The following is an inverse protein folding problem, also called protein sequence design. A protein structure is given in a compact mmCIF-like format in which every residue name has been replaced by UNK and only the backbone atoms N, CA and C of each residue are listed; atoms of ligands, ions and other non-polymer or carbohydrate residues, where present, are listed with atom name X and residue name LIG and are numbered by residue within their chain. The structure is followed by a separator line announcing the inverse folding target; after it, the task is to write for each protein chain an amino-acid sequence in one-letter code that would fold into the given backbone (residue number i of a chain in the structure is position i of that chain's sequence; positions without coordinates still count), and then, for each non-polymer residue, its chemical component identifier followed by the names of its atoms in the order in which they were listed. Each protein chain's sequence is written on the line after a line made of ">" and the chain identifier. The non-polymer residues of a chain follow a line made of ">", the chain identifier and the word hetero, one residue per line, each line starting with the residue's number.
data_IF_359848900351
#
_entry.id   IF_359848900351
#
_cell.length_a   1.000
_cell.length_b   1.000
_cell.length_c   1.000
_cell.angle_alpha   90.00
_cell.angle_beta   90.00
_cell.angle_gamma   90.00
#
_symmetry.space_group_name_H-M   'P 1'
#
loop_
_entity.id
_entity.type
_entity.pdbx_description
1 polymer ?
#
# COMPACT_ATOMS: atom_id res chain seq x y z
N UNK A 1 -3.74 9.59 11.24
CA UNK A 1 -3.48 10.16 10.39
C UNK A 1 -2.29 9.13 9.25
N UNK A 2 -3.22 8.77 8.28
CA UNK A 2 -2.68 7.79 7.24
C UNK A 2 -1.42 8.26 6.51
N UNK A 3 -0.21 7.76 6.71
CA UNK A 3 1.19 8.07 5.95
C UNK A 3 0.85 7.53 4.94
N UNK A 4 0.91 7.94 3.63
CA UNK A 4 1.49 7.24 2.41
C UNK A 4 2.58 7.70 1.80
N UNK A 5 2.94 6.75 1.50
CA UNK A 5 4.68 6.98 0.73
C UNK A 5 4.80 6.55 -0.81
N UNK A 6 5.15 6.68 -1.35
CA UNK A 6 4.97 6.77 -2.75
C UNK A 6 6.56 7.46 -3.72
N UNK A 7 7.28 6.07 -4.36
CA UNK A 7 8.47 6.73 -5.39
C UNK A 7 7.87 7.55 -6.29
N UNK A 8 8.65 8.58 -5.99
CA UNK A 8 8.40 9.71 -7.71
C UNK A 8 8.92 9.20 -8.85
N UNK A 9 9.18 8.06 -9.47
CA UNK A 9 9.33 7.13 -10.36
C UNK A 9 8.13 6.53 -10.93
N UNK A 10 6.98 6.71 -10.47
CA UNK A 10 5.92 6.13 -10.59
C UNK A 10 4.92 6.98 -11.30
N UNK A 11 4.33 6.44 -12.54
CA UNK A 11 3.66 6.33 -13.50
C UNK A 11 2.34 7.20 -12.92
N UNK A 12 1.28 7.60 -13.50
CA UNK A 12 -0.13 8.01 -12.97
C UNK A 12 -0.91 7.37 -13.27
N UNK A 13 -1.80 6.27 -13.59
CA UNK A 13 -2.14 5.20 -13.62
C UNK A 13 -1.33 4.31 -12.49
N UNK A 14 -0.41 4.44 -12.03
CA UNK A 14 0.01 3.44 -10.92
C UNK A 14 -0.47 4.33 -9.57
N UNK A 15 -0.04 5.61 -9.54
CA UNK A 15 -0.20 6.43 -8.56
C UNK A 15 -2.05 6.25 -8.36
N UNK A 16 -3.05 6.69 -9.19
CA UNK A 16 -4.27 6.81 -9.10
C UNK A 16 -4.57 5.12 -8.40
N UNK A 17 -3.88 4.17 -8.83
CA UNK A 17 -4.40 2.65 -8.38
C UNK A 17 -3.82 2.90 -7.15
N UNK A 18 -2.81 3.12 -6.22
CA UNK A 18 -2.41 3.03 -5.17
C UNK A 18 -3.38 4.29 -4.32
N UNK A 19 -3.61 5.33 -4.86
CA UNK A 19 -4.77 6.16 -4.12
C UNK A 19 -5.91 5.72 -4.15
N UNK A 20 -6.37 5.25 -4.74
CA UNK A 20 -7.80 4.35 -4.66
C UNK A 20 -8.00 3.30 -3.96
N UNK A 21 -6.71 2.46 -3.80
CA UNK A 21 -6.17 1.23 -2.44
C UNK A 21 -6.09 2.00 -1.36
N UNK A 22 -5.27 3.04 -1.08
CA UNK A 22 -5.24 3.39 0.14
C UNK A 22 -6.82 4.38 0.59
N UNK A 23 -7.20 4.80 -0.55
CA UNK A 23 -8.59 5.31 -0.11
C UNK A 23 -9.49 4.38 0.91
N UNK A 24 -9.51 2.94 0.54
CA UNK A 24 -10.05 1.57 0.67
C UNK A 24 -9.95 1.06 1.87
N UNK A 25 -8.19 0.89 2.01
CA UNK A 25 -8.01 0.99 3.25
C UNK A 25 -8.26 1.28 4.73
N UNK A 26 -8.14 3.27 4.24
CA UNK A 26 -8.79 4.06 5.20
C UNK A 26 -10.46 3.48 5.80
N UNK A 27 -11.41 3.21 5.07
CA UNK A 27 -12.94 2.83 4.95
C UNK A 27 -12.59 2.14 6.02
N UNK A 28 -11.98 0.92 5.62
CA UNK A 28 -12.04 -1.06 6.04
C UNK A 28 -11.05 -1.49 6.92
N UNK A 29 -10.04 -1.17 7.00
CA UNK A 29 -8.71 -1.72 7.30
C UNK A 29 -8.61 -0.92 8.81
N UNK A 30 -8.81 -1.22 9.78
CA UNK A 30 -8.52 -0.17 11.04
C UNK A 30 -7.21 -0.52 11.28
N UNK A 31 -6.56 0.47 11.73
CA UNK A 31 -5.33 0.23 12.85
C UNK A 31 -4.23 0.82 11.21
N UNK A 32 -4.38 0.86 10.49
CA UNK A 32 -3.27 1.34 9.41
C UNK A 32 -2.75 2.64 9.70
N UNK A 33 -1.69 2.49 9.53
CA UNK A 33 -0.88 3.85 9.99
C UNK A 33 -0.37 4.40 8.51
N UNK A 34 0.37 3.11 7.62
CA UNK A 34 1.42 3.80 6.44
C UNK A 34 1.12 2.32 5.20
N UNK A 35 0.96 3.31 4.83
CA UNK A 35 1.09 3.03 3.16
C UNK A 35 2.41 3.40 1.90
N UNK A 36 3.35 2.45 2.31
CA UNK A 36 4.59 2.09 1.20
C UNK A 36 4.03 1.58 -0.06
N UNK A 37 4.28 2.37 -0.91
CA UNK A 37 3.85 1.89 -2.73
C UNK A 37 5.58 1.77 -3.37
N UNK A 38 5.99 0.74 -4.11
CA UNK A 38 7.20 0.88 -5.04
C UNK A 38 6.68 1.85 -6.55
N UNK A 39 7.84 2.00 -6.89
CA UNK A 39 7.28 2.95 -8.56
C UNK A 39 6.81 2.10 -9.84
N UNK A 40 6.46 0.94 -9.40
CA UNK A 40 5.76 0.74 -10.49
C UNK A 40 5.32 -1.00 -10.50
N UNK A 41 4.18 -1.38 -10.91
CA UNK A 41 3.43 -2.72 -10.91
C UNK A 41 4.80 -4.30 -10.77
N UNK A 42 5.67 -3.91 -11.68
CA UNK A 42 7.03 -5.05 -11.78
C UNK A 42 7.74 -4.83 -10.59
N UNK A 43 8.02 -3.51 -10.40
CA UNK A 43 9.11 -3.89 -8.97
C UNK A 43 8.57 -4.54 -7.65
N UNK A 44 9.28 -5.57 -7.21
CA UNK A 44 9.10 -6.00 -6.20
C UNK A 44 9.71 -6.55 -4.56
N UNK A 45 9.68 -6.16 -3.49
CA UNK A 45 9.87 -6.58 -2.12
C UNK A 45 9.52 -7.63 -1.61
N UNK A 46 9.87 -8.80 -1.82
CA UNK A 46 9.47 -9.80 -0.98
C UNK A 46 8.04 -10.62 -1.49
N UNK A 47 8.17 -10.11 -3.18
CA UNK A 47 7.14 -10.36 -3.90
C UNK A 47 5.86 -9.61 -4.15
N UNK A 48 5.67 -8.66 -2.94
CA UNK A 48 4.93 -7.57 -3.13
C UNK A 48 5.61 -5.86 -3.78
N UNK A 49 4.64 -5.43 -4.19
CA UNK A 49 4.81 -3.91 -4.28
C UNK A 49 4.16 -2.99 -3.56
N UNK A 50 3.30 -3.31 -2.44
CA UNK A 50 3.07 -2.21 -1.55
C UNK A 50 2.95 -2.74 -0.18
N UNK A 51 3.73 -2.00 0.74
CA UNK A 51 3.61 -2.29 2.29
C UNK A 51 2.33 -1.59 2.38
N UNK A 52 1.60 -2.44 3.49
CA UNK A 52 0.64 -2.05 4.67
C UNK A 52 0.49 -2.40 5.62
N UNK A 53 1.28 -0.70 6.26
CA UNK A 53 1.40 -1.32 7.77
C UNK A 53 0.22 -1.02 9.06
N UNK A 54 0.19 -2.09 9.85
CA UNK A 54 -1.02 -1.82 10.99
C UNK A 54 -0.11 -1.87 12.56
N UNK A 55 -0.87 -0.90 13.00
CA UNK A 55 -0.93 -1.43 14.51
C UNK A 55 -0.90 -2.09 15.36
N UNK A 56 -1.55 -3.21 14.95
CA UNK A 56 -1.54 -4.59 15.69
C UNK A 56 -2.07 -5.63 14.41
N UNK A 57 -1.75 -6.88 14.85
CA UNK A 57 -1.61 -7.83 13.61
C UNK A 57 -3.27 -9.08 14.11
N UNK A 58 -4.05 -8.57 13.22
CA UNK A 58 -5.64 -9.15 13.38
C UNK A 58 -5.50 -10.24 12.18
N UNK A 59 -6.47 -11.41 12.27
CA UNK A 59 -6.45 -12.29 11.52
C UNK A 59 -7.38 -11.75 10.19
N UNK A 60 -8.60 -10.63 10.17
CA UNK A 60 -8.89 -10.14 9.52
C UNK A 60 -8.40 -8.98 8.70
N UNK A 61 -7.34 -8.52 8.98
CA UNK A 61 -6.83 -7.43 8.21
C UNK A 61 -5.92 -8.09 7.02
N UNK A 62 -5.12 -9.26 6.70
CA UNK A 62 -4.94 -9.53 5.26
C UNK A 62 -6.15 -9.81 4.81
N UNK A 63 -7.30 -10.48 5.19
CA UNK A 63 -8.70 -10.38 4.21
C UNK A 63 -9.13 -9.16 3.73
N UNK A 64 -9.10 -8.09 4.81
CA UNK A 64 -9.49 -7.02 4.18
C UNK A 64 -8.86 -5.94 2.96
N UNK A 65 -7.21 -6.25 3.68
CA UNK A 65 -6.47 -5.40 2.45
C UNK A 65 -6.41 -6.18 0.99
N UNK A 66 -6.66 -7.48 1.10
CA UNK A 66 -7.06 -8.59 0.02
C UNK A 66 -7.98 -7.71 -0.89
N UNK A 67 -8.82 -7.75 -0.43
CA UNK A 67 -10.47 -6.93 -0.36
C UNK A 67 -10.88 -5.56 -0.66
N UNK A 68 -9.68 -4.53 -0.33
CA UNK A 68 -9.52 -3.48 -0.47
C UNK A 68 -8.14 -3.32 -2.01
N UNK A 69 -7.23 -4.27 -2.02
CA UNK A 69 -6.57 -4.40 -3.39
C UNK A 69 -7.27 -4.55 -4.82
N UNK A 70 -8.01 -5.82 -4.42
CA UNK A 70 -9.09 -5.94 -5.89
C UNK A 70 -10.17 -4.89 -6.28
N UNK A 71 -11.17 -4.63 -4.72
CA UNK A 71 -11.43 -3.01 -5.50
C UNK A 71 -11.13 -1.71 -6.36
N UNK A 72 -10.17 -1.69 -5.54
CA UNK A 72 -9.36 -0.69 -6.07
C UNK A 72 -8.60 -1.25 -7.47
N UNK A 73 -8.42 -2.29 -8.16
CA UNK A 73 -7.86 -2.67 -9.40
C UNK A 73 -9.45 -2.70 -10.15
N UNK A 74 -10.10 -2.74 -9.63
CA UNK A 74 -11.43 -2.93 -10.20
C UNK A 74 -12.15 -1.94 -10.50
N UNK A 75 -12.10 -0.96 -9.82
CA UNK A 75 -12.08 0.61 -9.91
C UNK A 75 -11.11 1.09 -10.91
N UNK A 76 -9.73 1.10 -10.74
CA UNK A 76 -9.10 1.94 -12.33
C UNK A 76 -9.15 0.77 -13.43
N UNK A 77 -9.67 -0.12 -13.61
CA UNK A 77 -9.08 -1.60 -14.48
C UNK A 77 -7.80 -1.94 -14.69
N UNK A 78 -7.08 -1.60 -13.77
CA UNK A 78 -5.79 -2.32 -13.52
C UNK A 78 -5.89 -3.68 -12.60
N UNK A 79 -6.53 -4.69 -13.61
CA UNK A 79 -6.38 -5.91 -12.52
C UNK A 79 -4.84 -6.63 -12.56
N UNK A 80 -4.68 -7.41 -11.17
CA UNK A 80 -3.26 -8.11 -10.85
C UNK A 80 -2.38 -7.42 -10.64
N UNK A 81 -3.04 -6.03 -10.56
CA UNK A 81 -1.15 -5.22 -10.68
C UNK A 81 -1.05 -4.89 -8.80
N UNK A 82 -1.75 -4.87 -7.78
CA UNK A 82 -1.59 -4.78 -6.46
C UNK A 82 -0.85 -5.98 -5.88
N UNK A 83 0.33 -6.30 -5.40
CA UNK A 83 0.70 -7.61 -4.85
C UNK A 83 0.86 -6.60 -3.11
N UNK A 84 0.08 -6.83 -2.03
CA UNK A 84 0.43 -6.07 -0.82
C UNK A 84 0.99 -7.21 0.19
N UNK A 85 1.29 -6.65 0.86
CA UNK A 85 2.15 -7.55 1.96
C UNK A 85 1.95 -6.62 3.50
N UNK A 86 0.96 -7.47 4.00
CA UNK A 86 1.17 -6.50 5.75
C UNK A 86 1.78 -6.72 6.56
N UNK A 87 2.57 -5.74 7.75
CA UNK A 87 3.02 -5.71 8.91
C UNK A 87 2.82 -4.63 9.73
N UNK A 88 3.10 -5.12 11.31
CA UNK A 88 3.40 -4.11 12.07
C UNK A 88 4.19 -3.27 12.39
N UNK A 89 4.34 -2.11 12.89
CA UNK A 89 5.23 -0.97 13.18
C UNK A 89 6.62 -1.39 13.42
N UNK A 90 6.23 -3.15 14.51
CA UNK A 90 7.64 -3.08 15.21
C UNK A 90 8.64 -4.10 14.03
N UNK A 91 8.25 -3.98 12.95
CA UNK A 91 8.95 -5.25 11.59
C UNK A 91 9.96 -4.17 11.21
N UNK A 92 10.97 -4.80 10.59
CA UNK A 92 12.21 -4.26 10.29
C UNK A 92 11.71 -4.41 8.19
N UNK A 93 10.63 -4.75 7.77
CA UNK A 93 9.77 -4.45 6.56
C UNK A 93 10.13 -3.23 5.77
N UNK A 94 9.75 -2.36 6.84
CA UNK A 94 9.40 -0.78 6.28
C UNK A 94 11.01 -0.21 5.78
N UNK A 95 12.01 -0.60 6.54
CA UNK A 95 13.37 -0.33 6.11
C UNK A 95 14.04 -0.69 4.63
N UNK A 96 13.16 -2.07 4.06
CA UNK A 96 13.68 -2.57 2.96
C UNK A 96 12.73 -2.22 2.02
N UNK A 97 11.66 -1.50 1.80
CA UNK A 97 9.99 -0.97 1.08
C UNK A 97 10.57 0.94 0.80
N UNK A 98 11.46 1.12 2.11
CA UNK A 98 11.33 2.86 2.02
C UNK A 98 12.53 3.35 1.23
N UNK A 99 13.76 2.35 1.02
CA UNK A 99 14.67 2.31 0.09
C UNK A 99 15.36 3.84 -0.16
N UNK A 100 16.19 4.64 0.91
CA UNK A 100 16.20 6.08 0.59
C UNK A 100 15.84 7.24 0.05
N UNK A 101 14.44 6.82 -0.93
CA UNK A 101 14.40 8.04 -1.34
C UNK A 101 12.96 7.98 -1.42
N UNK A 102 11.99 7.64 -0.79
CA UNK A 102 10.71 8.24 -0.57
C UNK A 102 10.16 9.63 -0.28
N UNK A 103 9.40 10.23 -0.68
CA UNK A 103 8.06 11.27 -0.24
C UNK A 103 7.17 11.14 0.41
N UNK A 104 6.76 11.58 1.78
CA UNK A 104 5.34 11.85 1.96
C UNK A 104 4.26 12.20 1.53
N UNK A 105 3.19 11.85 1.11
CA UNK A 105 2.54 12.61 -0.16
C UNK A 105 1.05 12.67 1.35
N UNK A 106 0.88 13.85 1.83
CA UNK A 106 0.21 14.52 3.20
C UNK A 106 -1.47 14.37 1.82
N UNK A 107 -2.37 13.67 1.68
CA UNK A 107 -3.45 14.55 1.51
C UNK A 107 -4.57 15.19 2.29
N UNK A 108 -4.51 16.44 2.18
CA UNK A 108 -5.67 17.54 2.60
C UNK A 108 -6.84 16.84 2.13
#
# INVERSE_FOLDING_TARGET
>A
MLGVYLDLRADEDWIRLVEAFTRKLRLRVPGVVKVVALASPEERVYDSNVLVVVEEEEELIERRVVDAAIEAEEETGMHGQLSPITCTIKEPLLERFIGGFTVEVEHL
#
